data_IF_394631824304
#
_entry.id   IF_394631824304
#
_cell.length_a   1.000
_cell.length_b   1.000
_cell.length_c   1.000
_cell.angle_alpha   90.00
_cell.angle_beta   90.00
_cell.angle_gamma   90.00
#
_symmetry.space_group_name_H-M   'P 1'
#
loop_
_entity.id
_entity.type
_entity.pdbx_description
1 polymer ?
#
# COMPACT_ATOMS: atom_id res chain seq x y z
N UNK A 1 5.16 -14.57 -19.96
CA UNK A 1 4.53 -14.99 -19.00
C UNK A 1 3.09 -13.90 -18.41
N UNK A 2 2.01 -13.98 -17.79
CA UNK A 2 1.07 -13.11 -17.57
C UNK A 2 1.85 -12.43 -15.78
N UNK A 3 2.23 -11.14 -15.96
CA UNK A 3 2.46 -10.66 -14.69
C UNK A 3 1.27 -10.55 -13.91
N UNK A 4 1.36 -11.30 -12.82
CA UNK A 4 0.23 -10.80 -11.68
C UNK A 4 0.14 -9.30 -10.88
N UNK A 5 -1.07 -8.75 -11.22
CA UNK A 5 -0.95 -7.47 -10.04
C UNK A 5 -0.99 -7.52 -8.75
N UNK A 6 -0.68 -6.18 -7.97
CA UNK A 6 -0.22 -6.12 -6.80
C UNK A 6 -1.11 -6.45 -6.10
N UNK A 7 -0.77 -7.25 -5.09
CA UNK A 7 -2.06 -7.75 -4.04
C UNK A 7 -1.84 -6.88 -2.58
N UNK A 8 -1.22 -5.97 -2.40
CA UNK A 8 -1.39 -4.81 -1.71
C UNK A 8 -0.96 -3.65 -1.66
N UNK A 9 -1.68 -2.71 -1.05
CA UNK A 9 -1.33 -1.48 -1.34
C UNK A 9 0.63 -1.11 -1.51
N UNK A 10 0.83 -1.56 -0.47
CA UNK A 10 2.50 -1.64 -0.41
C UNK A 10 2.81 -1.82 -1.52
N UNK A 11 2.64 -2.82 -2.21
CA UNK A 11 3.64 -3.29 -3.41
C UNK A 11 2.90 -2.51 -4.39
N UNK A 12 1.26 -2.17 -4.72
CA UNK A 12 1.30 -1.36 -5.42
C UNK A 12 2.29 0.36 -5.40
N UNK A 13 2.11 0.31 -4.34
CA UNK A 13 3.07 1.92 -4.43
C UNK A 13 4.62 1.47 -4.97
N UNK A 14 5.37 0.37 -4.93
CA UNK A 14 6.35 0.54 -5.16
C UNK A 14 6.63 -0.10 -6.44
N UNK A 15 5.43 -0.82 -7.27
CA UNK A 15 5.50 -1.05 -8.88
C UNK A 15 5.33 0.23 -9.44
N UNK A 16 4.16 1.34 -8.43
CA UNK A 16 4.16 2.90 -9.68
C UNK A 16 5.42 3.28 -9.29
N UNK A 17 6.78 3.01 -8.42
CA UNK A 17 7.77 3.94 -8.50
C UNK A 17 8.53 3.72 -9.37
N UNK A 18 8.01 2.41 -9.87
CA UNK A 18 9.02 1.99 -10.95
C UNK A 18 8.64 1.87 -12.25
N UNK A 19 7.70 2.39 -12.41
CA UNK A 19 6.85 3.06 -13.52
C UNK A 19 7.02 4.65 -14.26
N UNK A 20 7.94 4.70 -14.83
CA UNK A 20 8.14 5.66 -15.52
C UNK A 20 7.21 6.56 -16.48
N UNK A 21 6.67 5.91 -16.82
CA UNK A 21 4.99 6.51 -17.32
C UNK A 21 4.18 6.88 -16.56
N UNK A 22 4.07 6.50 -15.30
CA UNK A 22 3.07 6.84 -14.80
C UNK A 22 3.77 8.34 -13.51
N UNK A 23 4.93 8.07 -13.07
CA UNK A 23 5.97 8.71 -12.84
C UNK A 23 5.92 10.25 -13.72
N UNK A 24 6.04 10.50 -14.83
CA UNK A 24 5.94 11.54 -16.15
C UNK A 24 4.36 12.04 -15.89
N UNK A 25 3.39 11.39 -15.68
CA UNK A 25 1.86 11.76 -15.69
C UNK A 25 1.66 12.02 -14.63
N UNK A 26 1.77 12.12 -13.75
CA UNK A 26 1.40 12.82 -12.67
C UNK A 26 1.99 14.07 -11.97
N UNK A 27 3.79 14.07 -12.84
CA UNK A 27 4.97 15.07 -12.22
C UNK A 27 5.21 14.79 -10.75
N UNK A 28 6.71 15.35 -10.74
CA UNK A 28 7.65 14.89 -9.38
C UNK A 28 6.41 15.10 -8.29
N UNK A 29 5.90 16.77 -8.20
CA UNK A 29 5.36 17.10 -6.94
C UNK A 29 4.19 16.48 -6.49
N UNK A 30 3.43 16.10 -7.60
CA UNK A 30 2.09 14.93 -7.02
C UNK A 30 2.40 13.73 -7.21
N UNK A 31 3.23 13.18 -7.68
CA UNK A 31 3.93 11.89 -7.64
C UNK A 31 4.47 11.40 -6.17
N UNK A 32 5.27 12.95 -5.39
CA UNK A 32 5.91 12.57 -4.76
C UNK A 32 4.84 12.13 -3.39
N UNK A 33 3.84 13.27 -3.60
CA UNK A 33 2.72 13.56 -2.39
C UNK A 33 1.85 12.54 -2.11
N UNK A 34 1.09 11.80 -3.65
CA UNK A 34 0.90 10.73 -3.47
C UNK A 34 1.74 9.30 -3.01
N UNK A 35 3.01 9.18 -3.37
CA UNK A 35 3.89 7.43 -2.43
C UNK A 35 3.92 8.22 -0.98
N UNK A 36 4.29 9.20 -0.85
CA UNK A 36 4.01 9.80 1.00
C UNK A 36 2.87 9.19 1.81
N UNK A 37 1.96 9.84 0.88
CA UNK A 37 0.31 9.81 1.44
C UNK A 37 -0.27 8.17 1.87
N UNK A 38 0.71 7.75 0.34
CA UNK A 38 -0.13 5.88 0.29
C UNK A 38 0.46 5.14 1.38
N UNK A 39 1.91 5.23 1.72
CA UNK A 39 3.18 4.99 2.51
C UNK A 39 2.39 5.06 3.75
N UNK A 40 1.96 6.25 4.11
CA UNK A 40 1.57 6.32 5.25
C UNK A 40 0.24 5.75 6.21
N UNK A 41 -0.73 5.46 4.91
CA UNK A 41 -1.86 5.45 5.04
C UNK A 41 -1.90 3.82 5.19
N UNK A 42 -1.44 2.74 4.45
CA UNK A 42 -0.57 1.49 4.75
C UNK A 42 0.19 1.01 5.85
N UNK A 43 1.19 2.31 6.51
CA UNK A 43 1.98 1.95 7.74
C UNK A 43 0.56 2.08 8.87
N UNK A 44 -0.37 2.94 8.67
CA UNK A 44 -1.18 3.44 9.45
C UNK A 44 -2.37 2.05 9.97
N UNK A 45 -2.86 1.26 8.33
CA UNK A 45 -3.27 0.40 8.64
C UNK A 45 -2.67 -1.06 9.28
N UNK A 46 -1.85 -1.70 9.20
CA UNK A 46 -0.47 -2.59 9.49
C UNK A 46 -0.87 -2.50 10.98
N UNK A 47 -0.58 -1.21 11.41
CA UNK A 47 -0.25 -0.83 12.90
C UNK A 47 -1.33 -1.23 13.66
N UNK A 48 -2.67 -1.08 13.18
CA UNK A 48 -4.20 -1.63 13.24
C UNK A 48 -4.02 -3.36 14.13
N UNK A 49 -4.76 -3.11 15.32
CA UNK A 49 -4.75 -4.59 15.62
C UNK A 49 -6.68 -4.33 15.17
N UNK A 50 -6.98 -4.97 14.21
CA UNK A 50 -8.20 -5.07 13.94
C UNK A 50 -9.43 -6.29 14.55
N UNK A 51 -10.62 -5.91 14.55
CA UNK A 51 -11.84 -6.92 15.17
C UNK A 51 -11.47 -8.18 14.87
N UNK A 52 -11.19 -8.51 13.72
CA UNK A 52 -10.53 -10.23 13.13
C UNK A 52 -9.78 -10.25 13.58
N UNK A 53 -8.56 -10.05 13.80
CA UNK A 53 -7.58 -10.52 14.88
C UNK A 53 -7.98 -10.83 16.54
N UNK A 54 -8.78 -9.48 16.89
CA UNK A 54 -9.18 -9.81 18.26
C UNK A 54 -10.34 -10.82 18.25
N UNK A 55 -11.62 -10.95 17.41
CA UNK A 55 -12.11 -12.70 17.33
C UNK A 55 -11.29 -13.50 17.01
N UNK A 56 -10.44 -13.57 16.28
CA UNK A 56 -9.83 -14.95 15.85
C UNK A 56 -8.61 -15.24 17.11
N UNK A 57 -8.65 -14.42 17.84
CA UNK A 57 -6.81 -14.89 18.61
C UNK A 57 -7.96 -14.67 20.20
N UNK A 58 -8.04 -13.76 20.23
CA UNK A 58 -8.83 -13.05 22.08
C UNK A 58 -9.65 -14.48 22.58
N UNK A 59 -10.64 -14.44 21.69
CA UNK A 59 -11.86 -15.64 21.96
C UNK A 59 -11.35 -17.25 22.32
N UNK A 60 -10.20 -17.44 21.76
CA UNK A 60 -9.15 -18.58 22.38
C UNK A 60 -8.53 -19.14 23.44
N UNK A 61 -8.49 -18.20 24.09
CA UNK A 61 -7.93 -17.83 25.40
C UNK A 61 -8.97 -18.64 26.64
#
# INVERSE_FOLDING_TARGET
>A
GIKTLPYSLREAVEELKNDSVLVETLGEHAFKQYVEAKTAEYDEYRLQVTQWEIERYLEKI
#
